data_IF_132883146057
#
_entry.id   IF_132883146057
#
_cell.length_a   1.000
_cell.length_b   1.000
_cell.length_c   1.000
_cell.angle_alpha   90.00
_cell.angle_beta   90.00
_cell.angle_gamma   90.00
#
_symmetry.space_group_name_H-M   'P 1'
#
loop_
_entity.id
_entity.type
_entity.pdbx_description
1 polymer ?
#
# COMPACT_ATOMS: atom_id res chain seq x y z
N UNK A 1 -15.24 9.50 -23.13
CA UNK A 1 -14.93 8.56 -22.49
C UNK A 1 -14.33 8.99 -21.07
N UNK A 2 -14.79 8.55 -19.66
CA UNK A 2 -14.14 9.50 -18.83
C UNK A 2 -12.84 9.06 -18.53
N UNK A 3 -11.87 10.52 -18.40
CA UNK A 3 -10.88 10.79 -18.70
C UNK A 3 -10.16 11.18 -19.89
N UNK A 4 -11.49 11.27 -20.99
CA UNK A 4 -10.67 12.39 -22.65
C UNK A 4 -11.76 13.60 -22.48
N UNK A 5 -11.11 14.55 -21.55
CA UNK A 5 -11.30 16.05 -21.91
C UNK A 5 -10.24 16.86 -22.77
N UNK A 6 -11.01 17.64 -22.93
CA UNK A 6 -9.87 18.83 -24.35
C UNK A 6 -9.02 18.89 -23.64
N UNK A 7 -7.95 19.40 -24.23
CA UNK A 7 -6.47 19.92 -23.35
C UNK A 7 -7.25 21.06 -22.88
N UNK A 8 -6.40 21.56 -21.37
CA UNK A 8 -6.38 22.72 -20.97
C UNK A 8 -6.33 24.04 -21.53
N UNK A 9 -6.91 25.24 -21.64
CA UNK A 9 -6.35 25.96 -22.00
C UNK A 9 -5.56 26.83 -21.02
N UNK A 10 -5.07 28.05 -21.63
CA UNK A 10 -3.96 28.51 -20.99
C UNK A 10 -4.60 28.77 -19.34
N UNK A 11 -5.51 29.66 -19.26
CA UNK A 11 -6.23 29.83 -18.24
C UNK A 11 -7.37 28.57 -17.29
N UNK A 12 -6.92 27.63 -18.31
CA UNK A 12 -8.14 26.22 -16.88
C UNK A 12 -7.10 26.16 -16.23
N UNK A 13 -7.38 25.72 -14.88
CA UNK A 13 -7.08 24.36 -14.08
C UNK A 13 -7.94 23.55 -13.75
N UNK A 14 -7.19 22.48 -13.71
CA UNK A 14 -8.40 21.19 -13.02
C UNK A 14 -8.40 21.80 -11.59
N UNK A 15 -9.68 21.78 -10.67
CA UNK A 15 -10.41 21.74 -9.66
C UNK A 15 -10.72 20.27 -9.11
N UNK A 16 -10.11 19.65 -8.08
CA UNK A 16 -11.07 18.83 -7.25
C UNK A 16 -12.08 19.05 -6.99
N UNK A 17 -13.17 18.02 -7.55
CA UNK A 17 -14.83 17.88 -6.74
C UNK A 17 -14.59 17.19 -5.90
N UNK A 18 -14.87 17.44 -4.90
CA UNK A 18 -14.84 17.20 -3.23
C UNK A 18 -15.87 16.30 -2.88
N UNK A 19 -16.88 16.84 -3.82
CA UNK A 19 -18.30 15.41 -3.39
C UNK A 19 -18.47 14.53 -4.24
N UNK A 20 -17.22 13.88 -4.86
CA UNK A 20 -16.77 12.58 -5.55
C UNK A 20 -16.41 12.19 -4.67
N UNK A 21 -16.08 12.10 -3.35
CA UNK A 21 -15.07 11.53 -2.35
C UNK A 21 -15.93 11.48 -1.34
N UNK A 22 -15.36 10.21 -0.65
CA UNK A 22 -15.99 10.08 0.97
C UNK A 22 -14.35 10.00 1.52
N UNK A 23 -13.85 9.78 1.43
CA UNK A 23 -12.74 9.48 2.03
C UNK A 23 -11.28 10.31 0.75
N UNK A 24 -10.68 10.88 1.13
CA UNK A 24 -9.44 11.56 0.32
C UNK A 24 -8.05 12.19 1.20
N UNK A 25 -7.34 11.15 0.62
CA UNK A 25 -5.75 11.31 1.53
C UNK A 25 -4.39 11.09 0.80
N UNK A 26 -3.84 12.60 0.70
CA UNK A 26 -2.49 12.07 -0.47
C UNK A 26 -1.15 11.76 0.68
N UNK A 27 -0.47 10.87 0.38
CA UNK A 27 0.54 10.86 1.03
C UNK A 27 1.62 10.78 0.28
N UNK A 28 2.93 11.50 0.77
CA UNK A 28 4.06 11.24 0.25
C UNK A 28 5.11 10.39 0.71
N UNK A 29 5.27 9.24 -0.47
CA UNK A 29 5.91 8.66 -0.04
C UNK A 29 7.80 8.49 -0.45
N UNK A 30 8.51 7.77 0.24
CA UNK A 30 10.06 8.31 0.39
C UNK A 30 10.48 8.24 -1.52
N UNK A 31 9.99 7.12 -2.00
CA UNK A 31 10.38 6.45 -3.06
C UNK A 31 9.00 5.93 -4.10
N UNK A 32 9.37 6.20 -5.41
CA UNK A 32 7.85 5.81 -5.86
C UNK A 32 7.77 4.47 -5.92
N UNK A 33 6.58 3.78 -6.13
CA UNK A 33 6.02 2.55 -5.98
C UNK A 33 5.43 1.97 -7.04
N UNK A 34 5.85 0.51 -7.70
CA UNK A 34 5.10 0.26 -9.25
C UNK A 34 3.83 -0.46 -8.69
N UNK A 35 3.58 -0.87 -7.65
CA UNK A 35 2.47 -1.25 -7.12
C UNK A 35 2.18 -1.24 -5.66
N UNK A 36 1.20 -1.50 -5.09
CA UNK A 36 0.35 -1.54 -3.82
C UNK A 36 -0.31 -2.89 -3.88
N UNK A 37 -0.49 -3.09 -2.53
CA UNK A 37 -1.15 -3.88 -2.49
C UNK A 37 -1.97 -3.70 -0.89
N UNK A 38 -3.72 -4.34 -0.17
CA UNK A 38 -4.55 -3.94 0.64
C UNK A 38 -4.43 -5.11 1.72
N UNK A 39 -3.72 -5.06 2.84
CA UNK A 39 -4.07 -5.80 4.00
C UNK A 39 -5.78 -6.13 4.72
N UNK A 40 -6.37 -6.79 4.02
CA UNK A 40 -7.39 -6.88 5.07
C UNK A 40 -8.13 -7.46 5.73
N UNK A 41 -8.09 -6.60 6.96
CA UNK A 41 -9.00 -6.90 8.01
C UNK A 41 -10.03 -7.96 8.26
N UNK A 42 -9.68 -8.61 9.70
CA UNK A 42 -11.18 -9.48 9.88
C UNK A 42 -12.52 -8.97 10.53
N UNK A 43 -13.10 -7.53 10.05
CA UNK A 43 -13.48 -6.80 10.77
C UNK A 43 -15.34 -6.93 10.02
N UNK A 44 -15.22 -7.44 9.04
CA UNK A 44 -16.47 -7.82 8.32
C UNK A 44 -15.85 -7.36 6.25
N UNK A 45 -16.80 -7.82 5.81
CA UNK A 45 -16.66 -7.43 4.30
C UNK A 45 -18.30 -5.95 4.36
N UNK A 46 -17.74 -5.19 3.17
CA UNK A 46 -18.82 -4.60 2.62
C UNK A 46 -18.97 -3.06 3.67
N UNK A 47 -17.86 -2.68 4.67
CA UNK A 47 -18.11 -1.60 5.38
C UNK A 47 -17.97 -0.49 4.59
N UNK A 48 -18.91 0.28 4.60
CA UNK A 48 -19.41 1.69 3.92
C UNK A 48 -17.95 2.81 4.94
N UNK A 49 -17.56 3.71 4.02
CA UNK A 49 -17.03 4.63 4.64
C UNK A 49 -18.52 5.78 4.15
N UNK A 50 -18.69 6.44 5.15
CA UNK A 50 -19.62 7.08 5.05
C UNK A 50 -19.32 8.83 5.37
N UNK A 51 -20.48 9.32 4.51
CA UNK A 51 -19.64 11.33 5.35
C UNK A 51 -20.24 11.41 6.62
N UNK A 52 -19.30 12.36 7.43
CA UNK A 52 -19.47 12.30 8.58
C UNK A 52 -19.11 11.00 9.28
N UNK A 53 -18.68 10.35 8.65
CA UNK A 53 -18.50 9.10 9.62
C UNK A 53 -17.46 8.53 10.62
N UNK A 54 -17.13 7.75 11.13
CA UNK A 54 -15.86 7.75 11.91
C UNK A 54 -14.63 7.47 11.48
N UNK A 55 -13.31 7.88 12.33
CA UNK A 55 -11.97 7.81 11.61
C UNK A 55 -11.63 6.05 11.06
N UNK A 56 -11.26 5.85 9.66
CA UNK A 56 -11.23 4.59 9.42
C UNK A 56 -9.37 4.37 9.59
N UNK A 57 -8.94 3.02 9.55
CA UNK A 57 -7.80 2.87 9.45
C UNK A 57 -7.28 1.58 8.33
N UNK A 58 -6.49 1.63 7.60
CA UNK A 58 -6.03 0.82 6.57
C UNK A 58 -4.27 0.69 6.60
N UNK A 59 -4.54 -0.95 6.12
CA UNK A 59 -2.95 -1.50 5.90
C UNK A 59 -2.75 -2.03 4.63
N UNK A 60 -1.10 -1.24 4.51
CA UNK A 60 -1.19 -1.40 2.48
C UNK A 60 0.06 -1.96 2.86
N UNK A 61 0.62 -2.31 1.75
CA UNK A 61 1.78 -2.94 1.27
C UNK A 61 2.75 -2.36 0.07
N UNK A 62 3.69 -2.39 0.17
CA UNK A 62 3.97 -1.57 -1.51
C UNK A 62 5.63 -1.60 -1.76
N UNK A 63 5.73 -1.96 -2.86
CA UNK A 63 7.39 -2.27 -3.13
C UNK A 63 7.56 -1.39 -3.63
N UNK A 64 9.17 -0.31 -3.40
CA UNK A 64 9.69 0.86 -4.18
C UNK A 64 10.70 0.08 -4.99
N UNK A 65 10.68 1.76 -5.91
CA UNK A 65 11.41 1.98 -6.92
C UNK A 65 12.41 2.75 -6.60
N UNK A 66 13.64 2.29 -6.73
CA UNK A 66 14.93 3.15 -6.52
C UNK A 66 15.70 3.29 -7.55
N UNK A 67 16.75 4.42 -7.54
CA UNK A 67 18.16 4.37 -8.35
C UNK A 67 18.68 3.53 -7.97
N UNK A 68 19.43 3.03 -8.82
CA UNK A 68 21.06 2.18 -8.63
C UNK A 68 21.67 2.54 -7.63
N UNK A 69 21.41 3.21 -6.55
CA UNK A 69 22.87 3.90 -5.50
C UNK A 69 21.42 3.79 -4.47
N UNK A 70 20.06 4.15 -4.46
CA UNK A 70 19.39 3.61 -2.93
C UNK A 70 18.81 1.91 -3.08
N UNK A 71 19.06 1.22 -1.55
CA UNK A 71 18.21 -0.07 -1.13
C UNK A 71 16.53 0.26 -1.47
N UNK A 72 16.21 -0.92 -2.36
CA UNK A 72 14.73 -1.04 -2.19
C UNK A 72 14.18 -1.50 -1.23
N UNK A 73 12.89 -1.28 -1.13
CA UNK A 73 12.12 -2.17 0.19
C UNK A 73 11.19 -2.36 0.13
N UNK A 74 10.11 -3.40 0.35
CA UNK A 74 9.27 -3.59 0.76
C UNK A 74 8.44 -3.15 1.60
N UNK A 75 7.68 -2.21 1.88
CA UNK A 75 7.08 -1.27 2.79
C UNK A 75 5.55 -1.58 3.24
N UNK A 76 5.73 -1.84 4.79
CA UNK A 76 4.03 -2.18 5.43
C UNK A 76 3.88 -0.95 6.33
N UNK A 77 3.11 -0.45 5.83
CA UNK A 77 2.27 0.83 5.88
C UNK A 77 1.12 0.49 6.46
N UNK A 78 0.47 1.17 7.93
CA UNK A 78 -0.54 1.54 8.59
C UNK A 78 -1.05 3.08 8.27
N UNK A 79 -2.45 3.68 7.97
CA UNK A 79 -2.59 5.02 7.99
C UNK A 79 -3.92 4.32 8.98
N UNK A 80 -3.95 5.15 10.23
CA UNK A 80 -4.57 5.47 11.32
C UNK A 80 -5.51 6.70 11.42
N UNK A 81 -6.05 7.45 11.62
CA UNK A 81 -7.22 8.22 11.90
C UNK A 81 -7.59 9.19 10.67
N UNK A 82 -7.64 8.31 9.63
CA UNK A 82 -8.61 8.97 8.60
C UNK A 82 -9.86 8.89 8.59
N UNK A 83 -10.18 10.12 8.85
CA UNK A 83 -11.38 10.76 8.87
C UNK A 83 -12.22 11.28 7.22
N UNK A 84 -13.81 10.63 7.25
CA UNK A 84 -14.02 10.84 5.94
C UNK A 84 -14.49 12.39 5.47
N UNK A 85 -14.69 12.45 4.79
CA UNK A 85 -14.84 14.31 4.28
C UNK A 85 -16.36 14.34 5.18
N UNK A 86 -16.57 15.52 5.44
CA UNK A 86 -17.86 16.04 5.75
C UNK A 86 -19.02 16.78 5.25
N UNK A 87 -20.44 16.64 5.53
CA UNK A 87 -21.11 17.33 4.39
C UNK A 87 -20.75 18.88 4.07
N UNK A 88 -19.74 19.50 4.78
CA UNK A 88 -19.44 20.99 4.45
C UNK A 88 -18.56 20.88 3.54
N UNK A 89 -17.76 19.71 3.65
CA UNK A 89 -16.41 20.11 2.44
C UNK A 89 -17.19 19.50 1.44
N UNK A 90 -18.20 18.68 1.03
CA UNK A 90 -18.97 18.16 -0.06
C UNK A 90 -19.74 19.08 -0.86
N UNK A 91 -20.21 20.26 0.16
CA UNK A 91 -21.56 20.73 -0.86
C UNK A 91 -20.75 22.15 -0.61
N UNK A 92 -19.76 22.98 -0.53
CA UNK A 92 -19.09 24.28 -0.72
C UNK A 92 -18.78 23.76 -2.49
N UNK A 93 -19.62 24.47 -3.24
CA UNK A 93 -18.33 25.08 -4.59
C UNK A 93 -17.75 26.10 -4.37
N UNK A 94 -16.32 25.76 -3.75
CA UNK A 94 -14.96 27.30 -3.50
C UNK A 94 -15.72 28.29 -4.79
N UNK A 95 -15.92 29.28 -4.37
CA UNK A 95 -15.79 30.57 -4.64
C UNK A 95 -15.23 31.27 -4.07
N UNK A 96 -13.92 30.95 -2.97
CA UNK A 96 -13.85 31.26 -2.28
C UNK A 96 -12.11 30.80 -2.28
N UNK A 97 -11.39 31.14 -3.20
CA UNK A 97 -9.92 31.36 -3.19
C UNK A 97 -9.19 32.71 -2.27
N UNK A 98 -9.18 32.01 -0.76
CA UNK A 98 -8.85 32.39 0.33
C UNK A 98 -9.33 31.33 1.59
N UNK A 99 -8.92 30.23 1.75
CA UNK A 99 -8.92 29.87 3.74
C UNK A 99 -7.36 29.26 3.42
N UNK A 100 -6.38 30.67 3.91
CA UNK A 100 -5.26 30.21 4.66
C UNK A 100 -6.01 30.44 5.82
N UNK A 101 -5.38 29.27 6.73
CA UNK A 101 -5.50 29.07 7.92
C UNK A 101 -6.09 30.00 8.92
N UNK A 102 -7.80 30.05 9.52
CA UNK A 102 -8.54 30.15 10.17
C UNK A 102 -8.64 29.24 11.65
N UNK A 103 -7.44 29.62 12.14
CA UNK A 103 -7.84 29.32 13.68
C UNK A 103 -9.03 28.84 14.18
N UNK A 104 -9.21 28.10 14.83
CA UNK A 104 -10.38 27.88 15.87
C UNK A 104 -9.62 26.90 16.75
N UNK A 105 -8.62 27.99 17.60
CA UNK A 105 -8.40 27.63 19.30
C UNK A 105 -8.60 26.28 19.71
N UNK A 106 -8.18 25.05 19.42
CA UNK A 106 -7.95 23.85 19.36
C UNK A 106 -7.56 22.68 18.27
N UNK A 107 -6.19 23.25 18.00
CA UNK A 107 -5.80 22.06 17.00
C UNK A 107 -5.37 20.80 17.75
N UNK A 108 -6.68 20.00 17.63
CA UNK A 108 -6.57 18.34 18.25
C UNK A 108 -5.77 18.14 16.89
N UNK A 109 -4.33 17.94 17.76
CA UNK A 109 -3.48 17.13 16.84
C UNK A 109 -3.61 15.75 16.73
N UNK A 110 -4.07 15.17 17.31
CA UNK A 110 -4.78 14.12 17.67
C UNK A 110 -5.85 13.64 16.90
N UNK A 111 -6.13 14.90 15.98
CA UNK A 111 -7.61 14.82 14.76
C UNK A 111 -6.54 14.33 13.73
N UNK A 112 -5.91 14.18 13.04
CA UNK A 112 -4.91 14.58 12.03
C UNK A 112 -4.56 12.81 11.56
N UNK A 113 -4.51 12.47 10.31
CA UNK A 113 -4.22 11.44 10.04
C UNK A 113 -2.79 10.25 9.99
N UNK A 114 -2.58 9.89 10.57
CA UNK A 114 -1.05 9.14 11.05
C UNK A 114 -0.55 7.88 10.32
N UNK A 115 0.31 8.49 9.87
CA UNK A 115 1.64 7.24 8.85
C UNK A 115 2.55 6.77 9.59
N UNK A 116 2.46 5.07 10.09
CA UNK A 116 3.29 3.77 10.49
C UNK A 116 3.93 3.49 9.42
N UNK A 117 5.15 3.23 9.66
CA UNK A 117 5.42 2.11 7.89
C UNK A 117 6.99 1.61 8.62
N UNK A 118 6.90 0.27 8.61
CA UNK A 118 8.09 -0.66 8.53
C UNK A 118 8.76 -1.66 7.29
N UNK A 119 10.08 -1.28 7.15
CA UNK A 119 10.87 -1.13 5.87
C UNK A 119 11.47 -2.80 6.39
N UNK A 120 11.73 -3.86 5.19
CA UNK A 120 11.73 -4.88 4.55
C UNK A 120 12.72 -4.82 3.53
N UNK A 121 14.57 -4.51 3.98
CA UNK A 121 15.51 -4.49 2.59
C UNK A 121 14.89 -5.41 1.75
N UNK A 122 15.01 -4.93 0.76
CA UNK A 122 14.45 -5.82 -1.25
C UNK A 122 15.78 -5.55 -2.02
N UNK A 123 16.37 -6.74 -2.71
CA UNK A 123 17.27 -6.89 -3.57
C UNK A 123 16.49 -6.30 -5.06
N UNK A 124 17.15 -5.18 -5.90
CA UNK A 124 16.15 -4.87 -7.26
C UNK A 124 15.26 -3.98 -6.06
N UNK A 125 14.42 -3.44 -7.89
CA UNK A 125 13.28 -2.81 -7.26
C UNK A 125 11.99 -3.79 -7.46
N UNK A 126 10.60 -3.67 -6.93
CA UNK A 126 9.81 -4.32 -6.66
C UNK A 126 8.66 -4.35 -8.10
N UNK A 127 8.67 -5.21 -8.73
CA UNK A 127 7.72 -4.65 -9.98
C UNK A 127 6.04 -4.85 -9.67
N UNK A 128 6.25 -5.77 -8.72
CA UNK A 128 4.99 -5.95 -8.38
C UNK A 128 4.77 -7.00 -6.83
N UNK A 129 3.58 -6.42 -5.38
CA UNK A 129 3.57 -6.72 -4.62
C UNK A 129 2.18 -7.67 -4.76
N UNK A 130 1.85 -8.15 -3.52
CA UNK A 130 0.28 -9.47 -3.82
C UNK A 130 0.34 -10.29 -2.32
N UNK A 131 -0.21 -9.31 -1.56
CA UNK A 131 -0.37 -10.00 -0.49
C UNK A 131 -1.74 -11.17 -0.12
N UNK A 132 -1.52 -11.97 1.27
CA UNK A 132 -2.39 -13.35 0.93
C UNK A 132 -2.36 -13.56 2.36
N UNK A 133 -3.63 -13.58 2.88
CA UNK A 133 -3.37 -14.78 4.38
C UNK A 133 -3.54 -16.01 4.41
N UNK A 134 -2.90 -16.53 4.66
CA UNK A 134 -2.40 -17.55 4.85
C UNK A 134 -2.99 -18.07 6.15
N UNK A 135 -3.78 -19.23 7.38
CA UNK A 135 -3.63 -19.45 8.33
C UNK A 135 -3.87 -18.53 9.78
N UNK A 136 -3.96 -17.21 9.10
CA UNK A 136 -4.42 -16.20 9.99
C UNK A 136 -2.48 -15.51 10.09
N UNK A 137 -1.94 -15.63 9.42
CA UNK A 137 -0.62 -15.48 8.90
C UNK A 137 -1.02 -14.19 7.63
N UNK A 138 -0.58 -13.14 7.73
CA UNK A 138 -0.35 -12.35 5.99
C UNK A 138 1.38 -12.69 5.58
N UNK A 139 1.27 -13.27 4.47
CA UNK A 139 2.12 -13.23 3.36
C UNK A 139 2.49 -12.42 2.78
N UNK A 140 3.25 -12.20 1.99
CA UNK A 140 3.12 -11.57 0.58
C UNK A 140 4.28 -12.03 -0.38
N UNK A 141 4.00 -11.55 -1.47
CA UNK A 141 4.89 -12.22 -2.36
C UNK A 141 5.22 -10.93 -3.35
N UNK A 142 6.19 -11.29 -3.43
CA UNK A 142 7.47 -9.98 -4.55
C UNK A 142 8.11 -10.48 -5.43
N UNK A 143 7.81 -9.66 -6.34
CA UNK A 143 8.33 -9.96 -8.07
C UNK A 143 9.23 -8.48 -8.59
N UNK A 144 10.50 -9.59 -8.41
CA UNK A 144 11.93 -8.38 -8.72
C UNK A 144 11.87 -8.18 -9.79
N UNK A 145 12.71 -6.88 -10.31
CA UNK A 145 13.57 -6.75 -11.30
C UNK A 145 14.40 -7.78 -11.71
N UNK A 146 15.25 -8.26 -10.97
CA UNK A 146 16.27 -9.46 -11.05
C UNK A 146 15.53 -10.94 -11.74
N UNK A 147 14.20 -11.06 -12.29
CA UNK A 147 13.72 -12.46 -12.14
C UNK A 147 13.77 -13.23 -11.28
N UNK A 148 13.58 -12.95 -9.66
CA UNK A 148 13.32 -13.25 -8.76
C UNK A 148 11.63 -12.89 -8.37
N UNK A 149 11.08 -13.81 -7.64
CA UNK A 149 9.83 -14.29 -6.60
C UNK A 149 10.43 -14.38 -5.51
N UNK A 150 9.87 -13.77 -4.52
CA UNK A 150 10.24 -13.58 -3.15
C UNK A 150 8.80 -13.68 -1.78
N UNK A 151 8.92 -14.39 -1.07
CA UNK A 151 7.58 -14.96 -0.07
C UNK A 151 8.04 -14.31 1.23
N UNK A 152 7.47 -13.35 1.39
CA UNK A 152 7.92 -12.81 3.12
C UNK A 152 6.45 -12.95 3.88
N UNK A 153 7.17 -13.03 5.31
CA UNK A 153 6.45 -13.35 6.23
C UNK A 153 5.97 -11.55 7.07
N UNK A 154 4.71 -10.86 7.12
CA UNK A 154 5.02 -9.88 7.61
C UNK A 154 4.53 -9.88 8.89
N UNK A 155 4.50 -10.95 10.08
CA UNK A 155 3.87 -10.38 11.18
C UNK A 155 5.23 -9.50 12.06
N UNK A 156 6.10 -9.48 11.63
CA UNK A 156 6.99 -9.04 12.71
C UNK A 156 6.82 -7.40 11.97
N UNK A 157 6.48 -7.09 10.41
CA UNK A 157 6.58 -5.68 10.32
C UNK A 157 4.88 -5.44 10.37
N UNK A 158 3.75 -5.63 10.56
CA UNK A 158 3.04 -5.51 10.88
C UNK A 158 2.53 -5.21 12.46
N UNK A 159 3.47 -6.50 13.57
CA UNK A 159 3.55 -5.83 14.75
C UNK A 159 4.09 -4.48 15.15
N UNK A 160 5.58 -4.31 14.33
CA UNK A 160 6.07 -2.88 14.52
C UNK A 160 4.75 -1.67 13.55
N UNK A 161 4.05 -1.46 12.90
CA UNK A 161 3.00 -0.81 12.40
C UNK A 161 2.25 -0.13 13.46
N UNK A 162 2.15 -1.48 14.82
CA UNK A 162 1.34 -1.39 15.50
C UNK A 162 1.27 -0.82 17.06
N UNK A 163 2.40 -1.12 16.80
CA UNK A 163 2.88 -1.12 18.15
C UNK A 163 4.73 -0.11 18.40
N UNK A 164 4.47 0.86 18.97
CA UNK A 164 5.74 1.94 18.88
C UNK A 164 6.92 1.76 19.69
N UNK A 165 6.88 0.86 20.71
CA UNK A 165 7.74 0.19 21.41
C UNK A 165 8.25 -0.89 20.36
N UNK A 166 7.66 -1.57 20.08
CA UNK A 166 7.91 -2.56 18.46
C UNK A 166 8.59 -2.19 17.78
N UNK A 167 8.30 -0.98 17.32
CA UNK A 167 8.90 -0.09 15.99
C UNK A 167 9.93 0.49 16.24
N UNK A 168 10.18 1.21 17.55
CA UNK A 168 11.18 1.35 18.23
C UNK A 168 12.52 0.69 17.95
N UNK A 169 11.80 -0.68 18.41
CA UNK A 169 12.78 -1.61 18.71
C UNK A 169 13.17 -2.04 17.12
N UNK A 170 12.60 -2.43 16.13
CA UNK A 170 12.91 -2.57 14.83
C UNK A 170 13.37 -1.62 13.88
N UNK A 171 13.67 -0.47 14.09
CA UNK A 171 14.29 0.53 13.40
C UNK A 171 15.36 0.61 14.39
N UNK A 172 16.08 0.99 15.68
CA UNK A 172 17.05 0.58 16.13
C UNK A 172 17.98 -0.85 15.87
N UNK A 173 17.75 -1.51 15.89
CA UNK A 173 18.27 -3.15 15.46
C UNK A 173 18.56 -3.02 14.12
N UNK A 174 17.55 -2.06 13.01
CA UNK A 174 17.58 -2.58 11.55
C UNK A 174 17.36 -3.47 11.18
N UNK A 175 16.07 -4.13 11.63
CA UNK A 175 15.39 -5.62 10.94
C UNK A 175 15.40 -5.86 10.09
N UNK A 176 15.80 -6.94 9.44
CA UNK A 176 15.95 -7.23 8.11
C UNK A 176 15.71 -8.57 7.71
N UNK A 177 14.15 -9.04 8.11
CA UNK A 177 14.03 -10.35 7.61
C UNK A 177 14.24 -10.88 6.33
N UNK A 178 14.33 -11.95 6.53
CA UNK A 178 14.91 -12.58 4.73
C UNK A 178 13.28 -13.12 4.36
N UNK A 179 13.59 -13.41 2.79
CA UNK A 179 12.63 -13.75 2.24
C UNK A 179 12.18 -15.43 3.29
N UNK A 180 10.76 -16.29 3.42
CA UNK A 180 10.48 -17.15 3.74
C UNK A 180 10.77 -18.42 2.73
N UNK A 181 11.18 -17.99 1.03
CA UNK A 181 11.58 -18.34 -0.26
C UNK A 181 11.44 -17.32 -1.10
N UNK A 182 12.80 -17.97 -1.97
CA UNK A 182 13.05 -17.44 -3.34
C UNK A 182 12.92 -18.33 -4.61
N UNK A 183 12.14 -17.99 -5.27
CA UNK A 183 11.81 -18.69 -6.83
C UNK A 183 12.71 -18.07 -7.90
N UNK A 184 13.93 -18.74 -8.31
CA UNK A 184 14.96 -18.33 -9.60
C UNK A 184 14.86 -18.73 -10.62
N UNK A 185 13.39 -19.26 -11.49
CA UNK A 185 13.11 -20.11 -12.10
C UNK A 185 13.12 -19.43 -13.39
N UNK A 186 12.98 -17.78 -13.65
CA UNK A 186 12.28 -16.78 -14.67
C UNK A 186 13.89 -16.46 -15.28
N UNK A 187 14.17 -16.49 -16.51
CA UNK A 187 15.23 -16.10 -16.73
C UNK A 187 15.41 -14.15 -17.29
N UNK A 188 14.04 -13.68 -17.18
CA UNK A 188 13.90 -12.13 -17.41
C UNK A 188 12.85 -11.81 -16.08
N UNK A 189 12.76 -10.62 -15.94
CA UNK A 189 12.11 -9.54 -15.23
C UNK A 189 10.66 -10.05 -15.80
N UNK A 190 9.27 -9.35 -14.78
CA UNK A 190 8.24 -9.64 -14.92
C UNK A 190 7.54 -8.48 -14.03
N UNK A 191 6.01 -8.55 -14.70
CA UNK A 191 5.03 -8.37 -13.34
C UNK A 191 3.59 -8.91 -12.85
N UNK A 192 3.48 -10.40 -13.99
CA UNK A 192 2.08 -11.29 -13.26
C UNK A 192 2.65 -11.78 -11.64
N UNK A 193 1.36 -11.43 -10.83
CA UNK A 193 1.71 -12.22 -9.87
C UNK A 193 0.24 -12.75 -9.66
N UNK A 194 -0.07 -13.59 -8.73
CA UNK A 194 -1.28 -13.54 -8.19
C UNK A 194 -1.54 -15.12 -7.40
N UNK A 195 -1.84 -14.86 -5.95
CA UNK A 195 -2.26 -16.04 -5.59
C UNK A 195 -3.37 -16.69 -6.03
N UNK A 196 -4.00 -18.00 -5.77
CA UNK A 196 -5.00 -18.44 -5.97
C UNK A 196 -6.04 -18.23 -4.92
N UNK A 197 -7.26 -17.52 -5.36
CA UNK A 197 -8.50 -16.96 -4.67
C UNK A 197 -9.02 -18.58 -4.05
N UNK A 198 -8.75 -19.71 -4.83
CA UNK A 198 -9.68 -20.85 -4.17
C UNK A 198 -9.07 -21.25 -3.21
N UNK A 199 -9.91 -21.38 -2.34
CA UNK A 199 -9.76 -22.69 -1.06
C UNK A 199 -9.32 -23.64 -0.88
N UNK A 200 -9.09 -24.84 -1.86
CA UNK A 200 -8.82 -26.07 -2.24
C UNK A 200 -7.43 -25.84 -3.32
N UNK A 201 -7.10 -24.40 -3.50
CA UNK A 201 -5.58 -24.10 -3.87
C UNK A 201 -4.97 -23.64 -3.45
N UNK A 202 -5.29 -22.95 -1.96
CA UNK A 202 -4.97 -22.04 -0.72
C UNK A 202 -3.72 -22.28 -0.76
N UNK A 203 -2.94 -20.98 -0.97
CA UNK A 203 -1.36 -20.72 -0.98
C UNK A 203 -0.59 -20.95 -2.46
N UNK A 204 -1.39 -21.55 -3.43
CA UNK A 204 -1.07 -21.77 -4.63
C UNK A 204 -0.60 -20.51 -5.13
N UNK A 205 0.93 -19.80 -5.87
CA UNK A 205 1.13 -18.25 -6.35
C UNK A 205 1.33 -18.86 -7.80
N UNK A 206 0.80 -18.31 -8.66
CA UNK A 206 1.29 -18.27 -9.76
C UNK A 206 2.13 -16.61 -10.56
N UNK A 207 2.69 -17.00 -11.37
CA UNK A 207 3.26 -15.96 -11.70
C UNK A 207 3.87 -15.78 -13.26
N UNK A 208 4.79 -14.55 -13.88
CA UNK A 208 4.43 -14.60 -15.31
C UNK A 208 5.57 -13.54 -15.72
N UNK A 209 6.74 -14.08 -16.19
CA UNK A 209 7.62 -12.78 -16.64
C UNK A 209 7.80 -12.43 -18.18
N UNK A 210 8.16 -11.44 -19.05
CA UNK A 210 8.12 -10.54 -20.11
C UNK A 210 7.98 -11.81 -21.01
N UNK A 211 9.54 -12.43 -20.88
CA UNK A 211 9.44 -13.58 -22.11
C UNK A 211 8.19 -14.37 -22.28
N UNK A 212 7.20 -14.54 -21.66
CA UNK A 212 6.06 -15.42 -21.63
C UNK A 212 6.15 -16.81 -20.56
N UNK A 213 7.17 -17.15 -19.84
CA UNK A 213 7.16 -17.81 -18.77
C UNK A 213 6.56 -18.17 -17.72
N UNK A 214 5.38 -18.82 -17.17
CA UNK A 214 4.38 -19.09 -16.68
C UNK A 214 4.69 -19.75 -15.45
N UNK A 215 4.90 -19.78 -14.52
CA UNK A 215 5.48 -20.88 -13.37
C UNK A 215 4.06 -20.80 -12.40
N UNK A 216 3.74 -21.95 -11.85
CA UNK A 216 2.71 -22.10 -10.62
C UNK A 216 3.22 -22.92 -9.97
N UNK A 217 3.32 -22.56 -8.48
CA UNK A 217 3.81 -23.33 -7.44
C UNK A 217 2.98 -23.18 -6.07
N UNK A 218 3.11 -24.27 -5.27
CA UNK A 218 2.68 -24.49 -3.98
C UNK A 218 3.76 -24.16 -2.95
N UNK A 219 4.14 -23.17 -2.40
CA UNK A 219 4.91 -23.13 -1.23
C UNK A 219 5.29 -23.97 -0.39
N UNK A 220 6.08 -25.00 0.02
CA UNK A 220 5.97 -25.57 0.77
C UNK A 220 6.66 -25.38 2.23
N UNK A 221 6.18 -25.28 3.37
CA UNK A 221 6.38 -25.26 4.79
C UNK A 221 7.49 -26.75 4.71
N UNK A 222 9.12 -26.77 4.41
CA UNK A 222 9.69 -27.03 5.19
C UNK A 222 9.57 -27.35 6.60
#
# INVERSE_FOLDING_TARGET
MPGRSRALEEDEELVMDKAAYRLYYQLHVEAPCLSFDILLDCLGENRAVEVDGDPVTAYMVSGTQTAHKKPNNLIVMKLSNMKPMTKKETTEKEDNEDSSDSDSDSEDLDSQPELESAKIPHNGTINRVRAHQFNGVYLTATWSELGEVHIWDLSRSLSAVNDSAIMSEYVRTREAPSPLFTFKGHQTEGYALAWSPLAKAQGYLASGDVAGAIHIWQPRVS
#
